data_IF_314448015995
#
_entry.id   IF_314448015995
#
_cell.length_a   1.000
_cell.length_b   1.000
_cell.length_c   1.000
_cell.angle_alpha   90.00
_cell.angle_beta   90.00
_cell.angle_gamma   90.00
#
_symmetry.space_group_name_H-M   'P 1'
#
loop_
_entity.id
_entity.type
_entity.pdbx_description
1 polymer ?
#
# COMPACT_ATOMS: atom_id res chain seq x y z
N UNK A 1 -32.29 55.49 13.75
CA UNK A 1 -30.78 54.87 14.90
C UNK A 1 -30.51 53.79 14.12
N UNK A 2 -29.35 53.83 13.30
CA UNK A 2 -28.66 52.56 13.21
C UNK A 2 -27.91 51.82 14.66
N UNK A 3 -28.63 50.43 14.96
CA UNK A 3 -27.68 49.57 15.74
C UNK A 3 -26.54 49.46 15.25
N UNK A 4 -25.56 49.26 15.98
CA UNK A 4 -24.18 48.40 15.34
C UNK A 4 -24.78 47.07 15.24
N UNK A 5 -23.63 45.99 14.61
CA UNK A 5 -23.44 45.09 15.32
C UNK A 5 -22.72 44.51 16.06
N UNK A 6 -23.55 43.51 16.54
CA UNK A 6 -22.59 43.14 17.88
C UNK A 6 -21.26 42.09 17.17
N UNK A 7 -20.67 42.45 17.63
CA UNK A 7 -18.96 41.33 17.29
C UNK A 7 -19.22 40.12 17.37
N UNK A 8 -20.18 39.46 17.92
CA UNK A 8 -20.51 38.05 18.83
C UNK A 8 -20.31 36.92 17.08
N UNK A 9 -20.72 37.64 16.08
CA UNK A 9 -21.14 36.56 15.14
C UNK A 9 -19.65 36.45 13.95
N UNK A 10 -18.71 37.51 14.32
CA UNK A 10 -17.48 37.12 13.73
C UNK A 10 -16.74 36.32 14.15
N UNK A 11 -16.86 35.78 15.59
CA UNK A 11 -15.78 35.29 16.33
C UNK A 11 -15.98 33.65 16.23
N UNK A 12 -17.92 33.83 16.03
CA UNK A 12 -18.25 32.15 15.91
C UNK A 12 -17.70 31.76 14.38
N UNK A 13 -17.64 32.74 13.38
CA UNK A 13 -17.44 31.94 11.91
C UNK A 13 -15.97 32.02 11.61
N UNK A 14 -15.02 32.71 12.69
CA UNK A 14 -13.50 32.41 12.51
C UNK A 14 -13.27 31.46 13.41
N UNK A 15 -14.09 30.78 14.61
CA UNK A 15 -13.74 29.32 15.02
C UNK A 15 -13.72 28.20 14.04
N UNK A 16 -15.38 28.28 13.56
CA UNK A 16 -15.89 27.55 12.50
C UNK A 16 -14.92 27.29 11.59
N UNK A 17 -14.44 28.40 10.90
CA UNK A 17 -13.36 28.21 9.63
C UNK A 17 -11.92 27.51 9.99
N UNK A 18 -11.61 27.52 11.73
CA UNK A 18 -10.51 27.54 12.09
C UNK A 18 -10.00 25.88 12.08
N UNK A 19 -11.55 25.31 12.84
CA UNK A 19 -12.13 24.28 13.30
C UNK A 19 -11.87 23.34 11.75
N UNK A 20 -12.49 24.02 10.70
CA UNK A 20 -12.73 23.05 9.31
C UNK A 20 -11.42 23.03 8.88
N UNK A 21 -10.72 23.95 8.79
CA UNK A 21 -8.74 23.72 8.29
C UNK A 21 -8.60 22.91 9.32
N UNK A 22 -8.60 22.78 10.41
CA UNK A 22 -8.01 22.01 11.41
C UNK A 22 -8.96 20.57 10.88
N UNK A 23 -9.96 19.82 10.77
CA UNK A 23 -10.33 19.19 9.97
C UNK A 23 -9.87 18.47 8.75
N UNK A 24 -9.98 19.72 8.36
CA UNK A 24 -9.22 19.35 6.03
C UNK A 24 -7.21 19.23 6.93
N UNK A 25 -6.95 19.62 7.45
CA UNK A 25 -5.69 18.91 7.08
C UNK A 25 -5.38 18.09 7.95
N UNK A 26 -6.01 17.79 9.05
CA UNK A 26 -5.76 16.19 9.86
C UNK A 26 -6.40 15.19 9.17
N UNK A 27 -7.28 15.48 7.81
CA UNK A 27 -7.23 14.70 6.73
C UNK A 27 -6.61 14.31 5.52
N UNK A 28 -5.34 15.07 5.26
CA UNK A 28 -4.24 15.30 4.59
C UNK A 28 -3.44 14.27 5.16
N UNK A 29 -2.95 14.05 6.36
CA UNK A 29 -2.23 12.94 7.10
C UNK A 29 -2.04 11.75 7.13
N UNK A 30 -3.26 11.15 5.67
CA UNK A 30 -3.50 9.69 5.36
C UNK A 30 -1.95 9.06 4.99
N UNK A 31 -0.55 8.91 5.63
CA UNK A 31 0.04 8.08 5.42
C UNK A 31 -0.29 6.90 4.13
N UNK A 32 0.57 6.68 2.97
CA UNK A 32 0.45 5.13 2.56
C UNK A 32 0.14 3.92 3.37
N UNK A 33 -1.26 3.64 3.80
CA UNK A 33 -1.66 2.35 4.58
C UNK A 33 -0.39 1.04 4.26
N UNK A 34 -0.15 0.89 3.48
CA UNK A 34 -0.29 -0.17 2.19
C UNK A 34 0.99 -0.95 2.38
N UNK A 35 2.23 -0.13 2.67
CA UNK A 35 3.37 -0.75 3.19
C UNK A 35 3.65 -0.82 4.69
N UNK A 36 2.95 -1.36 5.33
CA UNK A 36 2.91 -1.15 7.17
C UNK A 36 3.22 -2.91 7.27
N UNK A 37 4.72 -2.85 7.83
CA UNK A 37 5.05 -4.15 7.83
C UNK A 37 4.42 -4.87 8.75
N UNK A 38 3.53 -4.37 9.90
CA UNK A 38 2.75 -5.36 10.88
C UNK A 38 1.04 -6.02 10.28
N UNK A 39 0.89 -5.06 9.28
CA UNK A 39 -0.21 -5.19 8.32
C UNK A 39 0.19 -6.30 7.02
N UNK A 40 1.09 -6.31 6.50
CA UNK A 40 1.37 -7.12 5.60
C UNK A 40 2.05 -8.19 6.14
N UNK A 41 2.32 -8.55 7.39
CA UNK A 41 2.49 -10.24 8.26
C UNK A 41 1.56 -10.68 8.52
N UNK A 42 0.39 -9.62 9.18
CA UNK A 42 -1.27 -10.34 9.65
C UNK A 42 -1.89 -10.45 8.19
N UNK A 43 -1.90 -9.93 7.08
CA UNK A 43 -2.28 -10.46 5.94
C UNK A 43 -1.43 -11.64 5.39
N UNK A 44 -0.17 -11.56 5.04
CA UNK A 44 0.23 -12.77 5.08
C UNK A 44 -0.14 -14.02 5.68
N UNK A 45 -0.17 -13.67 7.27
CA UNK A 45 -1.03 -15.53 8.11
C UNK A 45 -2.20 -14.99 7.55
N UNK A 46 -3.04 -14.62 7.19
CA UNK A 46 -4.31 -15.25 6.59
C UNK A 46 -4.43 -16.10 5.56
N UNK A 47 -3.51 -15.63 4.61
CA UNK A 47 -3.44 -16.15 3.17
C UNK A 47 -2.44 -17.80 3.45
N UNK A 48 -1.32 -17.52 4.00
CA UNK A 48 -0.87 -19.27 4.18
C UNK A 48 0.78 -18.59 4.26
N UNK A 49 1.63 -20.56 4.39
CA UNK A 49 3.22 -20.15 4.83
C UNK A 49 3.54 -19.41 3.98
N UNK A 50 3.31 -20.02 2.52
CA UNK A 50 4.42 -19.40 1.23
C UNK A 50 4.51 -17.60 1.32
N UNK A 51 3.31 -17.39 1.50
CA UNK A 51 2.93 -15.56 1.75
C UNK A 51 3.32 -14.98 2.95
N UNK A 52 3.77 -15.97 4.02
CA UNK A 52 4.53 -15.86 5.31
C UNK A 52 5.84 -15.60 4.94
N UNK A 53 6.22 -16.29 4.36
CA UNK A 53 7.99 -16.93 3.88
C UNK A 53 8.62 -15.82 3.03
N UNK A 54 7.64 -15.74 2.13
CA UNK A 54 7.70 -14.72 1.21
C UNK A 54 8.21 -12.89 1.44
N UNK A 55 7.42 -12.66 2.51
CA UNK A 55 6.85 -11.76 3.32
C UNK A 55 8.27 -11.29 4.49
N UNK A 56 8.61 -12.01 4.86
CA UNK A 56 9.99 -12.61 5.92
C UNK A 56 11.05 -11.94 5.89
N UNK A 57 10.90 -12.24 3.77
CA UNK A 57 12.23 -12.09 3.40
C UNK A 57 12.51 -10.58 2.81
N UNK A 58 10.91 -10.52 1.73
CA UNK A 58 10.48 -8.85 1.07
C UNK A 58 10.87 -7.69 2.08
N UNK A 59 10.56 -8.16 3.11
CA UNK A 59 10.29 -7.01 4.54
C UNK A 59 11.66 -6.10 4.67
N UNK A 60 12.49 -7.45 4.78
CA UNK A 60 13.63 -6.38 4.94
C UNK A 60 14.67 -6.22 3.49
N UNK A 61 14.05 -6.72 2.71
CA UNK A 61 14.52 -5.74 1.12
C UNK A 61 14.04 -4.15 1.01
N UNK A 62 12.64 -4.21 1.40
CA UNK A 62 12.01 -3.09 1.01
C UNK A 62 12.50 -2.40 2.23
N UNK A 63 13.25 -2.67 2.99
CA UNK A 63 13.63 -1.53 4.16
C UNK A 63 14.82 -0.97 3.86
N UNK A 64 15.48 -2.09 3.06
CA UNK A 64 17.55 -1.86 2.87
C UNK A 64 16.78 -0.75 1.41
N UNK A 65 15.88 -1.04 0.30
CA UNK A 65 15.75 -0.50 -0.42
C UNK A 65 15.40 1.30 -0.44
N UNK A 66 14.80 1.78 0.90
CA UNK A 66 14.56 2.97 1.08
C UNK A 66 15.45 4.22 0.97
N UNK A 67 16.78 3.44 1.44
CA UNK A 67 18.15 4.90 1.41
C UNK A 67 19.11 4.64 -0.41
N UNK A 68 18.35 3.31 -1.59
CA UNK A 68 18.82 3.31 -2.38
C UNK A 68 18.26 4.26 -3.29
N UNK A 69 19.62 4.40 -4.35
CA UNK A 69 19.04 5.07 -5.49
C UNK A 69 17.84 4.25 -6.65
N UNK A 70 17.40 4.81 -7.39
CA UNK A 70 16.48 4.21 -8.46
C UNK A 70 16.58 2.94 -9.12
N UNK A 71 17.73 2.92 -9.72
CA UNK A 71 18.42 1.84 -10.29
C UNK A 71 18.18 0.61 -9.52
N UNK A 72 18.68 0.77 -8.03
CA UNK A 72 18.73 -0.03 -7.25
C UNK A 72 17.51 -0.85 -6.91
N UNK A 73 16.98 0.26 -6.44
CA UNK A 73 15.09 -0.37 -6.53
C UNK A 73 14.87 -0.97 -6.92
N UNK A 74 15.25 -0.70 -8.32
CA UNK A 74 14.24 -0.88 -9.44
C UNK A 74 14.90 -2.80 -9.83
N UNK A 75 16.00 -2.60 -9.74
CA UNK A 75 17.00 -4.07 -9.95
C UNK A 75 16.52 -5.23 -8.43
N UNK A 76 16.61 -4.58 -7.56
CA UNK A 76 16.21 -5.01 -5.94
C UNK A 76 14.80 -5.48 -6.10
N UNK A 77 13.62 -4.98 -6.23
CA UNK A 77 12.67 -5.48 -6.28
C UNK A 77 12.28 -6.45 -7.46
N UNK A 78 12.66 -5.87 -8.51
CA UNK A 78 12.51 -6.87 -10.18
C UNK A 78 13.18 -8.13 -9.59
N UNK A 79 14.91 -8.45 -9.02
CA UNK A 79 14.83 -9.23 -9.20
C UNK A 79 14.62 -10.17 -8.17
N UNK A 80 13.92 -9.56 -6.72
CA UNK A 80 13.50 -10.38 -6.02
C UNK A 80 12.26 -11.25 -6.31
N UNK A 81 11.08 -10.52 -7.08
CA UNK A 81 10.11 -11.58 -7.79
C UNK A 81 10.37 -12.21 -8.77
N UNK A 82 11.13 -11.92 -9.69
CA UNK A 82 11.52 -13.10 -10.52
C UNK A 82 12.46 -14.17 -10.65
N UNK A 83 13.16 -14.08 -9.10
CA UNK A 83 13.58 -15.38 -8.81
C UNK A 83 12.77 -16.15 -7.86
N UNK A 84 11.66 -15.82 -7.44
CA UNK A 84 10.52 -16.44 -6.33
C UNK A 84 9.27 -17.32 -7.32
N UNK A 85 8.96 -16.38 -8.21
CA UNK A 85 7.88 -16.56 -9.17
C UNK A 85 7.63 -16.90 -10.11
N UNK A 86 7.37 -18.44 -10.63
CA UNK A 86 7.23 -19.18 -11.67
C UNK A 86 6.49 -18.91 -12.94
N UNK A 87 6.68 -18.60 -13.96
CA UNK A 87 5.27 -17.82 -14.86
C UNK A 87 4.69 -19.06 -15.15
N UNK A 88 3.35 -18.72 -15.23
CA UNK A 88 2.47 -19.54 -15.47
C UNK A 88 0.52 -18.65 -15.77
N UNK A 89 -0.22 -19.13 -16.57
CA UNK A 89 -1.35 -18.17 -16.79
C UNK A 89 -2.13 -18.43 -15.85
N UNK A 90 -3.22 -17.38 -15.96
CA UNK A 90 -4.75 -17.92 -14.81
C UNK A 90 -5.14 -18.96 -14.98
N UNK A 91 -5.71 -19.69 -15.98
CA UNK A 91 -6.18 -21.20 -16.26
C UNK A 91 -5.42 -22.03 -15.46
N UNK A 92 -3.73 -22.00 -15.05
CA UNK A 92 -3.35 -23.01 -14.52
C UNK A 92 -3.46 -22.82 -12.91
N UNK A 93 -3.02 -21.34 -12.63
CA UNK A 93 -3.19 -21.18 -11.08
C UNK A 93 -4.46 -21.20 -10.30
N UNK A 94 -5.17 -20.59 -10.89
CA UNK A 94 -6.40 -19.81 -10.32
C UNK A 94 -7.53 -20.45 -11.11
N UNK A 95 -7.92 -21.01 -12.14
CA UNK A 95 -8.90 -22.14 -12.98
C UNK A 95 -10.07 -21.12 -13.29
N UNK A 96 -9.56 -19.93 -13.49
CA UNK A 96 -10.39 -18.86 -14.04
C UNK A 96 -9.77 -18.12 -15.57
N UNK A 97 -10.42 -17.46 -16.24
CA UNK A 97 -9.91 -17.01 -17.36
C UNK A 97 -9.19 -15.92 -17.56
N UNK A 98 -9.21 -14.84 -16.46
CA UNK A 98 -8.43 -13.70 -15.67
C UNK A 98 -8.49 -13.30 -14.63
N UNK A 99 -7.51 -13.38 -13.60
CA UNK A 99 -7.27 -13.16 -12.06
C UNK A 99 -6.05 -12.16 -11.77
N UNK A 100 -6.25 -11.05 -11.47
CA UNK A 100 -5.66 -10.05 -11.48
C UNK A 100 -5.03 -10.34 -9.40
N UNK A 101 -4.15 -11.43 -9.56
CA UNK A 101 -4.03 -11.94 -7.95
C UNK A 101 -2.68 -10.38 -7.17
N UNK A 102 -3.72 -10.13 -5.79
CA UNK A 102 -2.44 -8.95 -5.23
C UNK A 102 -0.61 -10.05 -4.78
N UNK A 103 0.22 -8.74 -4.59
CA UNK A 103 1.31 -9.65 -4.32
C UNK A 103 1.61 -10.65 -3.63
N UNK A 104 0.60 -10.58 -2.07
CA UNK A 104 0.76 -11.61 -0.94
C UNK A 104 0.07 -13.31 -1.79
N UNK A 105 -0.93 -12.54 -2.79
CA UNK A 105 -1.22 -13.83 -3.27
C UNK A 105 -0.56 -14.37 -4.52
N UNK A 106 0.26 -13.95 -5.10
CA UNK A 106 1.85 -14.16 -5.94
C UNK A 106 2.69 -15.02 -5.14
N UNK A 107 2.91 -13.76 -4.00
CA UNK A 107 4.26 -14.96 -3.15
C UNK A 107 3.28 -16.56 -2.19
N UNK A 108 1.86 -16.15 -2.11
CA UNK A 108 1.62 -17.67 -2.23
C UNK A 108 1.28 -18.30 -2.57
N UNK A 109 1.13 -18.33 -4.02
CA UNK A 109 1.19 -19.49 -5.28
C UNK A 109 2.25 -19.86 -5.35
N UNK A 110 3.68 -19.11 -5.70
CA UNK A 110 4.73 -19.04 -6.27
C UNK A 110 4.68 -18.78 -7.27
N UNK A 111 3.81 -18.78 -8.15
CA UNK A 111 3.36 -18.47 -9.73
C UNK A 111 2.41 -17.24 -10.24
N UNK A 112 2.77 -16.71 -11.21
CA UNK A 112 1.48 -15.88 -11.99
C UNK A 112 2.07 -15.37 -13.24
N UNK A 113 1.41 -14.95 -13.81
CA UNK A 113 1.83 -14.59 -15.24
C UNK A 113 1.90 -13.22 -15.23
N UNK A 114 1.40 -12.19 -16.20
CA UNK A 114 2.45 -10.52 -16.80
C UNK A 114 2.08 -9.69 -15.60
N UNK A 115 1.19 -9.85 -16.12
CA UNK A 115 -0.09 -8.85 -14.55
C UNK A 115 0.14 -9.35 -12.89
N UNK A 116 0.78 -10.19 -12.95
CA UNK A 116 0.39 -10.75 -11.36
C UNK A 116 2.32 -10.37 -11.08
N UNK A 117 3.27 -10.46 -12.28
CA UNK A 117 4.56 -9.70 -11.74
C UNK A 117 4.47 -8.29 -12.05
N UNK A 118 3.65 -8.07 -12.94
CA UNK A 118 3.42 -5.61 -12.30
C UNK A 118 3.21 -5.88 -11.50
N UNK A 119 2.28 -6.31 -10.94
CA UNK A 119 1.70 -5.51 -9.51
C UNK A 119 2.18 -6.83 -8.04
N UNK A 120 2.90 -7.26 -8.24
CA UNK A 120 3.73 -7.80 -7.28
C UNK A 120 5.29 -6.89 -7.06
N UNK A 121 4.98 -5.93 -8.11
CA UNK A 121 6.54 -5.28 -7.99
C UNK A 121 6.37 -3.62 -8.23
#
# INVERSE_FOLDING_TARGET
MRHPPHPVTATCRTLMRRAWLACVLSALSISPLAWNVERMSQAAQRLGPHAVAGVRVLQPLLVHLTEADDAARLDGVNGFFNRRLAFRDDRDVWHVGDFWASPLETLQQGMGDCEDFAIAK
#
